data_IF_437381896039
#
_entry.id   IF_437381896039
#
_cell.length_a   1.000
_cell.length_b   1.000
_cell.length_c   1.000
_cell.angle_alpha   90.00
_cell.angle_beta   90.00
_cell.angle_gamma   90.00
#
_symmetry.space_group_name_H-M   'P 1'
#
loop_
_entity.id
_entity.type
_entity.pdbx_description
1 polymer ?
#
# COMPACT_ATOMS: atom_id res chain seq x y z
N UNK A 1 -21.43 12.98 -29.21
CA UNK A 1 -21.99 13.12 -27.95
C UNK A 1 -20.81 12.66 -26.52
N UNK A 2 -20.14 13.53 -26.37
CA UNK A 2 -18.92 13.26 -24.99
C UNK A 2 -19.75 12.94 -24.13
N UNK A 3 -20.51 11.91 -23.90
CA UNK A 3 -21.11 11.42 -22.05
C UNK A 3 -19.89 11.69 -20.92
N UNK A 4 -19.97 13.18 -20.36
CA UNK A 4 -19.46 12.84 -19.29
C UNK A 4 -19.21 11.67 -18.16
N UNK A 5 -17.58 11.42 -18.77
CA UNK A 5 -17.53 10.29 -17.48
C UNK A 5 -16.90 11.16 -16.30
N UNK A 6 -17.94 11.22 -15.30
CA UNK A 6 -17.47 11.75 -14.32
C UNK A 6 -16.15 11.20 -14.10
N UNK A 7 -15.00 11.96 -13.54
CA UNK A 7 -13.91 11.59 -13.10
C UNK A 7 -14.29 11.62 -11.95
N UNK A 8 -14.40 10.23 -11.53
CA UNK A 8 -14.16 9.85 -9.95
C UNK A 8 -12.78 10.24 -9.49
N UNK A 9 -12.99 10.87 -8.63
CA UNK A 9 -11.46 11.31 -7.70
C UNK A 9 -11.52 10.37 -6.41
N UNK A 10 -10.74 9.62 -6.67
CA UNK A 10 -10.50 8.71 -5.41
C UNK A 10 -9.68 9.49 -4.11
N UNK A 11 -9.98 9.29 -3.11
CA UNK A 11 -9.84 10.36 -1.90
C UNK A 11 -9.20 8.84 -0.31
N UNK A 12 -8.40 8.85 -0.04
CA UNK A 12 -8.06 8.07 1.36
C UNK A 12 -8.09 8.99 2.46
N UNK A 13 -9.13 8.37 3.24
CA UNK A 13 -9.66 8.51 4.37
C UNK A 13 -8.71 8.47 5.71
N UNK A 14 -7.91 9.53 6.46
CA UNK A 14 -6.30 9.58 7.15
C UNK A 14 -6.76 9.41 8.73
N UNK A 15 -6.67 8.32 9.44
CA UNK A 15 -6.72 8.42 10.69
C UNK A 15 -5.40 9.11 11.41
N UNK A 16 -4.48 8.98 10.68
CA UNK A 16 -3.49 9.35 12.17
C UNK A 16 -2.22 10.41 10.83
N UNK A 17 -1.58 11.09 11.29
CA UNK A 17 -0.53 11.86 10.87
C UNK A 17 0.04 12.24 11.93
N UNK A 18 1.02 12.83 12.06
CA UNK A 18 2.66 13.95 12.90
C UNK A 18 3.30 14.75 12.01
N UNK A 19 3.93 14.53 10.89
CA UNK A 19 4.39 15.34 10.26
C UNK A 19 3.46 16.51 10.11
N UNK A 20 4.00 17.87 9.78
CA UNK A 20 4.02 19.20 9.44
C UNK A 20 3.15 19.27 8.20
N UNK A 21 3.88 18.25 6.80
CA UNK A 21 3.65 17.83 5.87
C UNK A 21 2.54 17.10 5.55
N UNK A 22 2.56 16.45 6.43
CA UNK A 22 1.29 15.46 6.29
C UNK A 22 -0.20 16.60 5.97
N UNK A 23 -0.60 17.69 6.86
CA UNK A 23 -1.18 18.32 7.65
C UNK A 23 -2.02 19.28 5.92
N UNK A 24 -0.23 20.03 5.66
CA UNK A 24 -0.58 20.67 4.21
C UNK A 24 -1.29 19.78 2.89
N UNK A 25 -1.24 18.68 3.01
CA UNK A 25 -1.80 17.56 2.05
C UNK A 25 -2.70 17.73 1.98
N UNK A 26 -3.72 16.84 3.15
CA UNK A 26 -4.82 16.91 3.17
C UNK A 26 -5.73 17.86 3.02
N UNK A 27 -6.92 17.49 3.01
CA UNK A 27 -8.00 18.49 2.76
C UNK A 27 -8.77 17.80 3.78
N UNK A 28 -9.13 19.02 4.81
CA UNK A 28 -10.34 18.72 5.97
C UNK A 28 -11.65 18.99 5.41
N UNK A 29 -12.82 17.69 6.14
CA UNK A 29 -14.02 18.30 5.47
C UNK A 29 -14.44 18.98 6.90
N UNK A 30 -15.13 20.02 6.94
CA UNK A 30 -15.85 20.59 7.82
C UNK A 30 -17.00 19.17 8.12
N UNK A 31 -17.34 19.09 9.78
CA UNK A 31 -18.26 18.32 9.83
C UNK A 31 -19.33 19.58 10.43
N UNK A 32 -20.37 19.35 10.43
CA UNK A 32 -21.94 20.33 10.64
C UNK A 32 -22.05 19.66 12.48
N UNK A 33 -22.67 20.51 12.94
CA UNK A 33 -23.30 20.20 14.53
C UNK A 33 -23.88 18.45 14.19
N UNK A 34 -24.16 18.25 13.01
CA UNK A 34 -25.36 17.37 13.19
C UNK A 34 -24.32 15.61 12.97
N UNK A 35 -23.75 16.35 12.22
CA UNK A 35 -22.19 15.24 11.91
C UNK A 35 -21.53 14.81 12.90
N UNK A 36 -21.32 16.32 13.53
CA UNK A 36 -21.09 15.86 15.08
C UNK A 36 -21.31 14.85 16.38
N UNK A 37 -22.93 15.52 16.27
CA UNK A 37 -23.50 14.67 17.02
C UNK A 37 -23.89 13.49 16.99
N UNK A 38 -24.00 13.20 15.56
CA UNK A 38 -24.08 11.31 14.76
C UNK A 38 -23.09 10.70 14.95
N UNK A 39 -21.97 11.37 15.01
CA UNK A 39 -20.39 10.93 15.14
C UNK A 39 -20.14 10.41 16.65
N UNK A 40 -20.79 11.36 17.54
CA UNK A 40 -20.45 11.11 19.06
C UNK A 40 -21.65 9.97 19.30
N UNK A 41 -22.79 9.78 18.88
CA UNK A 41 -23.53 8.61 19.10
C UNK A 41 -23.00 7.38 18.83
N UNK A 42 -22.48 7.45 17.82
CA UNK A 42 -21.75 6.33 16.70
C UNK A 42 -20.61 6.12 18.04
N UNK A 43 -19.84 6.75 18.51
CA UNK A 43 -18.90 6.38 19.07
C UNK A 43 -19.42 5.59 20.78
N UNK A 44 -20.59 6.07 20.91
CA UNK A 44 -20.75 5.65 22.47
C UNK A 44 -21.00 4.07 21.97
N UNK A 45 -22.15 3.54 21.52
CA UNK A 45 -22.12 2.14 20.98
C UNK A 45 -21.01 1.37 20.96
N UNK A 46 -19.69 2.18 20.57
CA UNK A 46 -18.35 1.47 21.21
C UNK A 46 -17.98 0.92 22.64
N UNK A 47 -19.50 0.08 23.29
CA UNK A 47 -19.26 -0.12 25.14
C UNK A 47 -17.90 -0.01 25.62
N UNK A 48 -16.91 -1.05 24.77
CA UNK A 48 -16.15 -1.56 25.56
C UNK A 48 -15.16 -0.81 25.57
N UNK A 49 -14.68 0.13 24.58
CA UNK A 49 -13.77 1.58 24.47
C UNK A 49 -14.05 2.33 25.21
N UNK A 50 -15.68 2.79 25.34
CA UNK A 50 -15.84 3.56 26.38
C UNK A 50 -15.59 3.95 27.69
N UNK A 51 -15.55 2.51 28.03
CA UNK A 51 -15.41 2.12 29.69
C UNK A 51 -14.04 2.22 29.86
N UNK A 52 -13.55 2.04 29.19
CA UNK A 52 -11.29 1.96 28.83
C UNK A 52 -11.26 3.41 29.32
N UNK A 53 -11.72 4.68 28.29
CA UNK A 53 -11.83 5.97 28.46
C UNK A 53 -12.56 6.77 27.61
N UNK A 54 -13.76 7.09 28.17
CA UNK A 54 -15.11 7.80 27.92
C UNK A 54 -14.59 9.09 27.40
N UNK A 55 -13.45 9.75 28.26
CA UNK A 55 -13.56 11.45 27.53
C UNK A 55 -12.30 11.38 26.19
N UNK A 56 -11.79 10.73 27.01
CA UNK A 56 -10.79 10.08 25.15
C UNK A 56 -11.64 9.82 24.00
N UNK A 57 -12.18 9.33 23.55
CA UNK A 57 -12.91 8.57 22.53
C UNK A 57 -14.22 9.68 22.37
N UNK A 58 -15.03 10.17 23.25
CA UNK A 58 -16.09 11.04 22.76
C UNK A 58 -15.08 12.35 22.20
N UNK A 59 -13.92 12.49 22.60
CA UNK A 59 -12.84 13.88 21.83
C UNK A 59 -12.65 13.86 19.94
N UNK A 60 -12.91 12.37 19.79
CA UNK A 60 -12.73 12.51 18.49
C UNK A 60 -13.88 12.72 17.52
N UNK A 61 -14.94 12.83 17.74
CA UNK A 61 -16.05 13.51 17.58
C UNK A 61 -16.01 14.81 17.27
N UNK A 62 -15.47 15.47 17.94
CA UNK A 62 -14.81 16.98 17.86
C UNK A 62 -13.98 17.30 17.03
N UNK A 63 -13.07 16.53 16.33
CA UNK A 63 -12.10 16.19 15.29
C UNK A 63 -12.49 16.15 14.22
N UNK A 64 -12.23 17.25 12.90
CA UNK A 64 -12.18 17.11 11.71
C UNK A 64 -11.82 15.49 10.90
N UNK A 65 -12.21 15.48 9.56
CA UNK A 65 -12.09 14.28 9.01
C UNK A 65 -11.15 14.68 7.98
N UNK A 66 -10.26 14.20 8.15
CA UNK A 66 -9.11 14.50 6.79
C UNK A 66 -9.07 13.35 5.34
N UNK A 67 -8.92 13.91 4.06
CA UNK A 67 -8.86 13.20 3.06
C UNK A 67 -7.40 13.73 2.34
N UNK A 68 -7.07 12.99 1.61
CA UNK A 68 -5.86 12.59 0.73
C UNK A 68 -6.38 12.75 -0.45
N UNK A 69 -6.35 13.49 -1.63
CA UNK A 69 -6.85 13.20 -2.77
C UNK A 69 -5.71 11.78 -3.65
N UNK A 70 -5.99 11.00 -3.76
CA UNK A 70 -5.14 10.06 -4.84
C UNK A 70 -5.42 10.41 -6.14
N UNK A 71 -4.33 11.29 -6.76
CA UNK A 71 -3.72 11.48 -7.79
C UNK A 71 -2.94 10.10 -8.60
N UNK A 72 -3.61 9.68 -9.69
CA UNK A 72 -3.29 8.35 -10.55
C UNK A 72 -1.86 7.86 -10.97
N UNK A 73 -1.50 9.39 -10.48
CA UNK A 73 0.56 9.38 -10.62
C UNK A 73 1.13 9.34 -9.48
N UNK A 74 0.48 9.33 -8.19
CA UNK A 74 1.13 9.91 -7.09
C UNK A 74 1.75 8.42 -6.57
N UNK A 75 3.37 8.91 -6.26
CA UNK A 75 3.61 7.72 -6.01
C UNK A 75 3.48 7.62 -4.47
N UNK A 76 3.35 5.70 -4.06
CA UNK A 76 2.93 5.90 -3.00
C UNK A 76 3.63 6.41 -1.77
N UNK A 77 2.73 7.39 -1.25
CA UNK A 77 3.22 8.24 -0.27
C UNK A 77 4.60 8.06 0.98
N UNK A 78 5.39 8.56 1.02
CA UNK A 78 6.50 8.10 2.02
C UNK A 78 6.21 8.19 3.47
N UNK A 79 5.09 7.59 4.12
CA UNK A 79 5.00 7.74 5.77
C UNK A 79 4.78 6.05 5.89
N UNK A 80 5.68 5.17 5.68
CA UNK A 80 5.35 3.92 5.75
C UNK A 80 6.85 2.88 6.47
N UNK A 81 6.61 2.21 6.61
CA UNK A 81 8.34 1.08 6.66
C UNK A 81 8.30 0.91 5.32
N UNK A 82 7.93 0.89 3.94
CA UNK A 82 7.92 0.57 2.39
C UNK A 82 8.30 2.15 2.22
N UNK A 83 9.59 2.39 1.55
CA UNK A 83 10.19 3.50 1.27
C UNK A 83 9.41 3.59 -0.84
N UNK A 84 9.77 2.57 -0.94
CA UNK A 84 9.65 2.03 -2.59
C UNK A 84 8.99 0.63 -3.01
N UNK A 85 8.66 0.72 -4.06
CA UNK A 85 8.72 -0.31 -4.80
C UNK A 85 8.57 -0.46 -6.02
N UNK A 86 8.92 -1.33 -6.79
CA UNK A 86 9.01 -1.64 -8.09
C UNK A 86 9.03 -3.47 -8.62
N UNK A 87 8.00 -2.94 -9.53
CA UNK A 87 7.53 -5.05 -9.89
C UNK A 87 7.87 -4.37 -11.41
N UNK A 88 8.61 -5.84 -11.89
CA UNK A 88 9.27 -6.38 -13.38
C UNK A 88 8.25 -8.05 -12.60
N UNK A 89 7.81 -8.45 -14.11
CA UNK A 89 7.30 -9.41 -14.89
C UNK A 89 7.93 -10.40 -13.42
N UNK A 90 9.12 -10.52 -13.62
CA UNK A 90 10.04 -11.83 -12.78
C UNK A 90 10.34 -11.53 -11.46
N UNK A 91 10.41 -10.13 -10.73
CA UNK A 91 10.92 -9.63 -9.65
C UNK A 91 10.44 -8.28 -8.89
N UNK A 92 10.61 -8.58 -7.68
CA UNK A 92 9.96 -7.45 -7.25
C UNK A 92 10.89 -6.82 -6.13
N UNK A 93 11.38 -5.68 -6.33
CA UNK A 93 11.89 -5.05 -5.81
C UNK A 93 11.47 -3.45 -4.80
N UNK A 94 11.36 -3.81 -3.36
CA UNK A 94 10.69 -2.86 -1.89
C UNK A 94 12.19 -2.36 -1.27
N UNK A 95 11.93 -1.52 -1.10
CA UNK A 95 12.85 -0.61 -0.28
C UNK A 95 12.48 -0.27 1.00
N UNK A 96 12.50 -0.86 1.94
CA UNK A 96 12.41 -0.69 3.36
C UNK A 96 13.19 0.30 3.77
N UNK A 97 12.73 1.05 4.84
CA UNK A 97 13.03 2.00 5.85
C UNK A 97 12.62 1.99 7.36
N UNK A 98 12.84 1.79 7.98
CA UNK A 98 12.56 1.44 9.59
C UNK A 98 12.55 2.87 10.56
N UNK A 99 11.43 3.21 11.23
CA UNK A 99 11.94 3.87 13.00
C UNK A 99 12.92 3.01 13.60
N UNK A 100 14.36 3.44 14.38
CA UNK A 100 15.16 2.86 15.13
C UNK A 100 14.75 2.44 16.72
N UNK A 101 13.43 2.03 16.64
CA UNK A 101 12.88 1.69 17.87
C UNK A 101 13.35 0.40 18.34
N UNK A 102 14.48 -0.11 19.03
CA UNK A 102 14.84 -1.57 19.45
C UNK A 102 13.64 -2.61 19.86
N UNK A 103 12.56 -2.17 20.62
CA UNK A 103 11.56 -2.76 20.94
C UNK A 103 10.99 -3.44 19.53
N UNK A 104 10.94 -2.76 18.75
CA UNK A 104 10.64 -3.58 17.51
C UNK A 104 11.02 -4.61 16.30
N UNK A 105 12.63 -4.91 17.03
CA UNK A 105 13.40 -5.63 16.30
C UNK A 105 12.86 -7.22 16.16
N UNK A 106 12.05 -7.78 17.13
CA UNK A 106 12.43 -9.23 17.68
C UNK A 106 10.96 -10.19 16.90
N UNK A 107 10.31 -9.65 16.01
CA UNK A 107 9.56 -10.68 15.12
C UNK A 107 8.69 -9.60 14.11
N UNK A 108 9.78 -9.18 12.86
CA UNK A 108 9.68 -8.74 11.60
C UNK A 108 9.51 -9.40 10.70
N UNK A 109 7.69 -9.34 9.83
CA UNK A 109 7.83 -10.22 9.02
C UNK A 109 7.28 -9.59 7.60
N UNK A 110 7.85 -9.89 6.62
CA UNK A 110 7.17 -9.37 5.65
C UNK A 110 6.33 -10.52 4.69
N UNK A 111 5.16 -9.65 4.23
CA UNK A 111 3.69 -10.57 4.08
C UNK A 111 3.86 -10.25 2.30
N UNK A 112 3.83 -11.46 1.35
CA UNK A 112 3.05 -11.13 0.05
C UNK A 112 2.03 -11.88 -0.06
N UNK A 113 0.68 -11.18 -0.55
CA UNK A 113 -0.38 -12.13 -1.02
C UNK A 113 -0.59 -11.72 -2.48
N UNK A 114 -1.20 -12.58 -3.11
CA UNK A 114 -1.24 -12.35 -4.96
C UNK A 114 -2.32 -13.46 -5.51
N UNK A 115 -1.77 -13.77 -6.50
CA UNK A 115 -2.94 -14.70 -7.29
C UNK A 115 -1.56 -15.32 -7.95
N UNK A 116 -1.84 -17.16 -8.33
CA UNK A 116 -0.80 -17.11 -9.25
C UNK A 116 -1.22 -17.15 -10.68
N UNK A 117 -0.90 -17.95 -11.47
CA UNK A 117 -0.97 -17.69 -13.51
C UNK A 117 -2.69 -18.60 -13.25
N UNK A 118 -2.84 -19.43 -12.87
CA UNK A 118 -4.62 -19.72 -12.72
C UNK A 118 -5.71 -18.49 -11.79
N UNK A 119 -4.96 -17.65 -11.57
CA UNK A 119 -6.37 -16.86 -10.87
C UNK A 119 -6.26 -17.78 -9.11
N UNK A 120 -5.60 -18.29 -8.25
CA UNK A 120 -5.89 -18.79 -7.16
C UNK A 120 -4.90 -18.20 -6.06
N UNK A 121 -5.42 -17.90 -4.55
CA UNK A 121 -4.93 -17.18 -4.02
C UNK A 121 -3.78 -17.73 -3.80
N UNK A 122 -2.24 -17.18 -3.07
CA UNK A 122 -0.87 -17.35 -2.75
C UNK A 122 -0.15 -16.20 -2.04
N UNK A 123 -0.09 -16.92 -0.82
CA UNK A 123 0.27 -16.06 0.35
C UNK A 123 1.95 -16.62 1.08
N UNK A 124 2.63 -16.15 0.91
CA UNK A 124 4.13 -16.03 1.63
C UNK A 124 4.47 -15.28 2.68
N UNK A 125 5.15 -15.03 3.56
CA UNK A 125 5.97 -15.02 4.54
C UNK A 125 7.48 -14.78 4.53
N UNK A 126 7.71 -13.80 5.01
CA UNK A 126 9.69 -13.69 5.10
C UNK A 126 9.72 -13.04 6.23
N UNK A 127 10.98 -13.94 6.95
CA UNK A 127 11.01 -13.20 8.37
C UNK A 127 12.48 -12.37 7.73
N UNK A 128 11.84 -10.80 8.06
CA UNK A 128 12.93 -9.33 8.00
C UNK A 128 14.39 -9.90 8.82
N UNK A 129 15.58 -10.08 8.31
CA UNK A 129 16.75 -10.08 9.10
C UNK A 129 17.13 -8.54 9.43
N UNK A 130 18.33 -8.91 10.29
CA UNK A 130 19.08 -7.81 10.91
C UNK A 130 20.06 -7.76 9.85
N UNK A 131 20.40 -7.94 9.26
CA UNK A 131 21.46 -7.75 8.03
C UNK A 131 21.45 -8.67 6.69
N UNK A 132 22.09 -7.77 5.67
CA UNK A 132 22.19 -8.59 3.92
C UNK A 132 21.83 -9.91 4.28
N UNK A 133 21.27 -10.78 3.67
CA UNK A 133 21.18 -12.29 3.37
C UNK A 133 20.32 -12.66 2.58
N UNK A 134 20.17 -13.68 1.90
CA UNK A 134 19.07 -14.62 1.28
C UNK A 134 18.53 -15.26 2.52
N UNK A 135 17.15 -15.29 1.95
CA UNK A 135 16.04 -15.69 2.85
C UNK A 135 15.11 -16.70 2.12
N UNK A 136 14.05 -17.66 3.04
CA UNK A 136 13.33 -18.60 2.77
C UNK A 136 11.95 -17.18 2.65
N UNK A 137 11.33 -17.64 1.04
CA UNK A 137 9.87 -17.15 1.08
C UNK A 137 9.13 -19.01 1.48
N UNK A 138 8.24 -18.95 2.64
CA UNK A 138 7.74 -19.80 3.18
C UNK A 138 5.60 -19.28 2.67
N UNK A 139 4.93 -20.29 2.34
CA UNK A 139 4.10 -20.17 1.91
C UNK A 139 3.47 -20.32 3.49
N UNK A 140 2.31 -19.42 3.29
CA UNK A 140 1.47 -19.12 4.77
C UNK A 140 0.84 -20.65 5.08
N UNK A 141 0.35 -20.97 4.46
CA UNK A 141 -0.66 -22.28 4.92
C UNK A 141 -0.04 -23.29 4.95
N UNK A 142 1.37 -23.74 4.50
CA UNK A 142 2.01 -25.02 4.36
C UNK A 142 3.03 -24.71 5.10
N UNK A 143 3.62 -23.83 5.26
CA UNK A 143 4.82 -23.36 5.61
C UNK A 143 6.26 -23.63 5.23
N UNK A 144 5.73 -24.60 3.94
CA UNK A 144 7.11 -24.58 2.93
C UNK A 144 7.77 -23.54 2.23
N UNK A 145 8.85 -23.98 2.02
CA UNK A 145 9.70 -23.02 1.05
C UNK A 145 9.40 -22.95 -0.22
N UNK A 146 8.90 -21.77 -0.80
CA UNK A 146 8.52 -21.58 -2.18
C UNK A 146 9.82 -21.08 -2.59
N UNK A 147 10.34 -19.93 -2.07
CA UNK A 147 11.34 -19.48 -3.36
C UNK A 147 12.42 -19.23 -2.08
N UNK A 148 13.22 -18.21 -2.90
CA UNK A 148 14.61 -17.36 -1.56
C UNK A 148 14.34 -16.00 -2.27
N UNK A 149 14.14 -15.22 -1.18
CA UNK A 149 14.21 -13.45 -1.61
C UNK A 149 15.03 -13.42 -0.91
N UNK A 150 16.29 -12.31 -1.36
CA UNK A 150 17.24 -11.68 -1.11
C UNK A 150 16.84 -10.29 -0.21
N UNK A 151 17.78 -9.94 0.90
CA UNK A 151 17.84 -8.70 1.28
C UNK A 151 19.09 -7.85 1.74
N UNK A 152 19.12 -6.97 1.08
CA UNK A 152 20.44 -6.29 1.00
C UNK A 152 20.53 -5.12 1.95
N UNK A 153 20.69 -4.80 3.23
CA UNK A 153 20.79 -3.73 4.08
C UNK A 153 21.39 -4.24 5.68
N UNK A 154 20.60 -3.23 6.29
CA UNK A 154 20.83 -3.69 7.85
C UNK A 154 19.56 -3.17 8.38
N UNK A 155 19.72 -3.17 10.01
CA UNK A 155 18.15 -3.69 10.04
C UNK A 155 16.96 -2.37 10.42
N UNK A 156 17.12 -1.18 9.95
CA UNK A 156 16.93 -0.08 9.53
C UNK A 156 16.33 0.13 8.21
N UNK A 157 17.00 -0.38 7.23
CA UNK A 157 16.79 0.11 5.86
C UNK A 157 18.18 -0.70 5.01
N UNK A 158 17.22 -1.30 4.38
CA UNK A 158 17.19 -2.46 3.25
C UNK A 158 16.73 -2.48 2.27
N UNK A 159 16.84 -3.20 0.87
CA UNK A 159 16.43 -3.50 -0.14
C UNK A 159 15.50 -5.01 -0.14
N UNK A 160 14.41 -5.40 -0.55
CA UNK A 160 13.95 -6.67 -0.66
C UNK A 160 13.99 -6.79 -2.16
N UNK A 161 14.37 -7.93 -2.62
CA UNK A 161 14.53 -8.33 -4.34
C UNK A 161 14.02 -9.60 -4.07
N UNK A 162 12.36 -9.99 -4.28
CA UNK A 162 11.15 -11.11 -4.41
C UNK A 162 11.37 -11.88 -5.92
N UNK A 163 11.94 -12.96 -6.01
CA UNK A 163 11.14 -13.50 -7.17
C UNK A 163 9.72 -14.09 -7.55
N UNK A 164 9.35 -13.39 -8.17
CA UNK A 164 7.91 -13.56 -8.54
C UNK A 164 7.20 -14.35 -9.18
N UNK A 165 8.02 -15.44 -10.05
CA UNK A 165 7.66 -16.60 -10.97
C UNK A 165 6.16 -17.21 -10.15
N UNK A 166 6.02 -17.16 -8.88
CA UNK A 166 5.13 -17.76 -8.11
C UNK A 166 3.81 -17.12 -8.24
N UNK A 167 3.85 -15.86 -8.53
CA UNK A 167 2.91 -14.88 -9.02
C UNK A 167 2.54 -14.65 -10.40
N UNK A 168 1.25 -14.20 -10.86
CA UNK A 168 0.70 -13.85 -11.97
C UNK A 168 1.16 -12.48 -12.06
N UNK A 169 1.81 -12.19 -12.94
CA UNK A 169 2.28 -10.86 -13.66
C UNK A 169 1.02 -9.77 -13.78
N UNK A 170 0.12 -10.23 -14.29
CA UNK A 170 -1.16 -9.33 -14.67
C UNK A 170 -2.26 -9.18 -13.40
N UNK A 171 -2.25 -10.39 -11.87
CA UNK A 171 -2.53 -9.83 -10.72
C UNK A 171 -2.25 -8.51 -10.05
N UNK A 172 -3.03 -7.73 -9.26
CA UNK A 172 -2.09 -7.24 -8.29
C UNK A 172 -1.89 -8.01 -7.05
N UNK A 173 -0.78 -7.15 -6.75
CA UNK A 173 0.10 -7.81 -5.36
C UNK A 173 -0.25 -7.11 -3.91
N UNK A 174 -0.39 -7.62 -2.98
CA UNK A 174 -0.42 -6.86 -1.91
C UNK A 174 1.03 -7.31 -0.71
N UNK A 175 1.43 -5.74 -0.12
CA UNK A 175 2.62 -6.38 0.19
C UNK A 175 1.80 -5.27 1.97
N UNK A 176 2.56 -6.38 3.27
CA UNK A 176 2.88 -6.09 4.09
C UNK A 176 3.74 -5.74 5.01
N UNK A 177 4.30 -5.33 5.70
CA UNK A 177 5.55 -5.30 6.70
C UNK A 177 4.73 -5.68 7.93
N UNK A 178 4.99 -6.27 8.56
CA UNK A 178 4.45 -6.56 10.23
C UNK A 178 5.59 -6.15 11.09
N UNK A 179 5.36 -5.11 12.10
CA UNK A 179 6.22 -5.09 12.66
C UNK A 179 5.82 -4.46 14.31
N UNK A 180 4.77 -5.39 14.78
CA UNK A 180 4.00 -4.98 16.14
C UNK A 180 4.76 -5.26 17.00
N UNK A 181 4.35 -3.91 18.34
CA UNK A 181 5.15 -3.66 19.56
C UNK A 181 3.83 -4.64 20.08
N UNK A 182 2.50 -4.54 20.30
CA UNK A 182 1.59 -4.17 21.09
C UNK A 182 0.27 -4.68 20.24
N UNK A 183 -0.72 -4.05 19.57
CA UNK A 183 -1.43 -4.04 18.45
C UNK A 183 -1.89 -3.42 17.56
N UNK A 184 -1.37 -2.28 17.73
CA UNK A 184 -1.23 -1.87 15.66
C UNK A 184 0.24 -1.96 14.93
N UNK A 185 -0.24 -1.91 13.74
CA UNK A 185 0.60 -2.34 13.26
C UNK A 185 1.31 -0.98 12.02
N UNK A 186 2.72 -1.26 12.16
CA UNK A 186 3.56 0.44 11.44
C UNK A 186 3.01 0.68 10.04
N UNK A 187 2.62 -0.72 9.46
CA UNK A 187 1.65 0.16 8.00
C UNK A 187 0.97 -0.85 7.50
N UNK A 188 -0.23 -0.51 7.08
CA UNK A 188 -1.31 -1.09 6.14
C UNK A 188 -0.15 -2.00 5.27
N UNK A 189 -1.66 -2.63 4.56
CA UNK A 189 -1.61 -3.10 3.35
C UNK A 189 -1.50 -2.14 2.36
N UNK A 190 -0.27 -2.62 1.02
CA UNK A 190 0.12 -1.79 0.22
C UNK A 190 -0.25 -2.48 -1.18
N UNK A 191 -1.07 -2.31 -1.92
CA UNK A 191 -1.19 -2.23 -2.98
C UNK A 191 -0.34 -1.95 -4.36
N UNK A 192 0.16 -3.01 -5.06
CA UNK A 192 1.10 -3.64 -6.03
C UNK A 192 0.54 -3.59 -7.42
N UNK A 193 0.15 -2.76 -8.31
CA UNK A 193 -0.31 -3.09 -9.21
C UNK A 193 0.00 -4.24 -10.20
N UNK A 194 -0.73 -5.01 -10.69
CA UNK A 194 -0.04 -5.80 -11.97
C UNK A 194 0.52 -5.04 -13.10
N UNK A 195 1.65 -5.99 -13.92
CA UNK A 195 2.29 -5.35 -14.61
C UNK A 195 1.31 -5.53 -16.57
N UNK A 196 0.99 -4.51 -16.86
CA UNK A 196 0.19 -4.27 -18.31
C UNK A 196 0.90 -5.50 -19.09
N UNK A 197 0.21 -6.46 -19.38
CA UNK A 197 0.77 -7.40 -20.79
C UNK A 197 0.88 -5.94 -21.77
N UNK A 198 1.82 -5.98 -22.35
CA UNK A 198 2.23 -5.17 -23.56
C UNK A 198 1.45 -5.97 -24.83
N UNK A 199 0.92 -7.18 -24.61
CA UNK A 199 0.03 -7.77 -25.49
C UNK A 199 -1.49 -7.32 -26.02
N UNK A 200 -1.76 -6.24 -24.99
CA UNK A 200 -2.90 -5.17 -25.60
C UNK A 200 -2.78 -3.86 -26.06
N UNK A 201 -2.00 -3.79 -27.38
CA UNK A 201 -2.23 -2.76 -27.86
C UNK A 201 -2.99 -2.81 -28.79
N UNK A 202 -3.79 -1.42 -28.42
CA UNK A 202 -5.86 -2.05 -29.39
C UNK A 202 -4.54 -1.64 -30.67
N UNK A 203 -4.90 -1.86 -31.75
CA UNK A 203 -4.49 -1.91 -32.99
C UNK A 203 -5.00 -0.75 -33.41
N UNK A 204 -5.28 0.43 -33.19
CA UNK A 204 -5.83 2.04 -33.73
C UNK A 204 -4.94 2.72 -33.82
N UNK A 205 -4.02 3.26 -34.45
CA UNK A 205 -3.78 4.47 -35.08
C UNK A 205 -2.49 4.24 -35.62
N UNK A 206 -2.60 3.15 -36.89
CA UNK A 206 -2.21 3.27 -38.13
C UNK A 206 -2.79 4.45 -39.12
N UNK A 207 -2.49 5.27 -39.11
CA UNK A 207 -3.22 6.56 -39.87
C UNK A 207 -2.44 6.59 -40.62
N UNK A 208 -2.30 5.84 -42.37
CA UNK A 208 -1.62 6.58 -43.43
C UNK A 208 -2.15 8.35 -43.85
N UNK A 209 -1.98 8.61 -43.68
CA UNK A 209 -1.70 9.87 -44.71
C UNK A 209 -0.78 10.43 -44.52
N UNK A 210 0.24 11.19 -46.02
CA UNK A 210 -0.57 10.51 -47.96
C UNK A 210 0.52 11.22 -48.26
N UNK A 211 1.25 10.88 -49.29
CA UNK A 211 2.08 11.60 -50.30
C UNK A 211 1.72 12.79 -50.88
N UNK A 212 2.49 13.91 -51.21
CA UNK A 212 2.50 14.43 -52.20
C UNK A 212 2.68 15.83 -52.45
N UNK A 213 3.93 16.40 -52.90
CA UNK A 213 4.05 17.71 -53.65
C UNK A 213 5.64 18.15 -53.37
N UNK A 214 7.06 17.67 -53.84
CA UNK A 214 6.82 18.47 -54.96
C UNK A 214 7.19 19.09 -55.32
N UNK A 215 8.41 20.34 -55.83
CA UNK A 215 9.28 21.08 -56.42
C UNK A 215 9.52 22.35 -55.30
N UNK A 216 10.42 22.51 -55.17
CA UNK A 216 11.53 23.42 -55.65
C UNK A 216 13.03 23.03 -55.31
#
# INVERSE_FOLDING_TARGET
ADLLASRTSQWNYLVHGRSPAFFERTAELPSSELETATKREAIRCHQTQIKLSRRRFLRYAARPERFLRVKRESAVQRDGAVYSVSRARDNLDVDLCFSADPFRMQRNKFFVLGRDSLGRKRACQIRLPGCSADLEMLDCATSRSIGIARYRGHPFAGKFTLPLHLFSPIHDLFIKVDRRLWFFDEAGWTEIPGVPSLTKVPHSMISAEAYSLAVH
#
